data_IF_668252406695
#
_entry.id   IF_668252406695
#
_cell.length_a   1.000
_cell.length_b   1.000
_cell.length_c   1.000
_cell.angle_alpha   90.00
_cell.angle_beta   90.00
_cell.angle_gamma   90.00
#
_symmetry.space_group_name_H-M   'P 1'
#
loop_
_entity.id
_entity.type
_entity.pdbx_description
1 polymer ?
#
# COMPACT_ATOMS: atom_id res chain seq x y z
N UNK A 1 37.86 14.54 23.22
CA UNK A 1 36.06 14.55 23.16
C UNK A 1 35.77 14.01 21.27
N UNK A 2 36.22 14.43 20.64
CA UNK A 2 35.71 14.04 19.08
C UNK A 2 35.87 12.64 18.90
N UNK A 3 36.63 11.57 19.35
CA UNK A 3 36.37 9.75 19.18
C UNK A 3 35.15 9.48 19.66
N UNK A 4 34.91 10.24 20.72
CA UNK A 4 33.74 9.57 21.42
C UNK A 4 32.03 9.54 20.16
N UNK A 5 32.49 11.39 19.91
CA UNK A 5 31.15 11.10 18.98
C UNK A 5 31.26 10.46 17.46
N UNK A 6 32.27 10.41 17.33
CA UNK A 6 32.31 9.38 16.01
C UNK A 6 32.07 8.08 16.42
N UNK A 7 32.25 7.56 16.88
CA UNK A 7 32.03 5.89 17.88
C UNK A 7 30.68 6.06 18.07
N UNK A 8 29.71 6.77 18.75
CA UNK A 8 28.74 6.76 19.14
C UNK A 8 27.74 7.49 17.84
N UNK A 9 27.78 8.14 16.76
CA UNK A 9 27.41 8.65 15.75
C UNK A 9 27.26 6.90 14.92
N UNK A 10 28.46 6.28 14.78
CA UNK A 10 28.63 5.14 14.01
C UNK A 10 27.44 4.19 14.72
N UNK A 11 27.47 4.15 16.20
CA UNK A 11 26.54 3.12 16.32
C UNK A 11 25.30 3.74 16.35
N UNK A 12 24.89 4.55 16.48
CA UNK A 12 23.37 5.31 16.41
C UNK A 12 22.88 5.05 14.47
N UNK A 13 23.94 5.09 13.74
CA UNK A 13 23.63 5.07 12.42
C UNK A 13 23.87 3.13 12.44
N UNK A 14 24.08 2.51 12.66
CA UNK A 14 24.00 1.16 12.65
C UNK A 14 22.87 0.62 13.54
N UNK A 15 22.18 1.41 14.58
CA UNK A 15 21.17 1.02 14.64
C UNK A 15 19.95 1.41 14.16
N UNK A 16 19.77 2.61 13.53
CA UNK A 16 18.69 3.25 12.78
C UNK A 16 18.33 1.90 11.42
N UNK A 17 19.68 1.60 10.47
CA UNK A 17 19.83 0.89 9.86
C UNK A 17 19.17 -0.85 9.74
N UNK A 18 19.51 -1.23 11.37
CA UNK A 18 18.90 -2.46 11.43
C UNK A 18 17.61 -2.05 11.71
N UNK A 19 16.88 -1.26 12.33
CA UNK A 19 15.59 -0.91 12.50
C UNK A 19 14.82 -0.42 11.19
N UNK A 20 15.45 -0.15 10.19
CA UNK A 20 15.21 -0.25 8.64
C UNK A 20 15.05 -1.11 7.94
N UNK A 21 16.47 -2.35 8.62
CA UNK A 21 16.18 -3.65 8.16
C UNK A 21 15.00 -4.48 8.39
N UNK A 22 14.65 -4.46 9.63
CA UNK A 22 13.72 -4.81 10.35
C UNK A 22 12.08 -4.87 9.78
N UNK A 23 11.63 -3.28 9.60
CA UNK A 23 10.45 -2.60 8.86
C UNK A 23 10.49 -3.30 7.43
N UNK A 24 11.55 -3.36 6.63
CA UNK A 24 11.35 -4.06 5.84
C UNK A 24 11.43 -5.51 5.15
N UNK A 25 11.62 -6.35 6.48
CA UNK A 25 11.80 -7.59 6.62
C UNK A 25 10.21 -7.84 7.07
N UNK A 26 9.49 -6.94 7.83
CA UNK A 26 8.09 -7.51 8.18
C UNK A 26 7.17 -7.53 6.72
N UNK A 27 7.67 -7.03 5.82
CA UNK A 27 6.87 -7.39 4.39
C UNK A 27 7.38 -8.48 3.68
N UNK A 28 8.31 -9.32 4.32
CA UNK A 28 9.06 -10.62 3.62
C UNK A 28 8.50 -11.95 4.33
N UNK A 29 7.70 -11.71 5.33
CA UNK A 29 7.24 -12.70 5.89
C UNK A 29 6.55 -13.63 5.13
N UNK A 30 6.48 -14.67 4.34
CA UNK A 30 5.66 -15.59 3.88
C UNK A 30 4.22 -15.84 5.32
N UNK A 31 3.19 -15.40 4.41
CA UNK A 31 1.67 -15.82 5.04
C UNK A 31 1.54 -17.14 5.04
N UNK A 32 1.91 -17.71 6.21
CA UNK A 32 1.28 -18.71 6.90
C UNK A 32 0.82 -19.04 8.14
N UNK A 33 1.28 -17.87 8.42
CA UNK A 33 0.87 -17.96 10.46
C UNK A 33 0.63 -16.11 10.93
N UNK A 34 0.14 -15.31 9.93
CA UNK A 34 -0.13 -14.11 10.50
C UNK A 34 -1.51 -14.02 11.31
N UNK A 35 -2.30 -14.73 10.90
CA UNK A 35 -3.26 -14.48 11.33
C UNK A 35 -3.63 -15.26 13.16
N UNK A 36 -2.66 -15.45 13.86
CA UNK A 36 -2.83 -15.62 14.90
C UNK A 36 -1.95 -15.46 16.33
N UNK A 37 -1.00 -13.85 16.19
CA UNK A 37 -0.01 -13.44 17.37
C UNK A 37 0.37 -11.83 16.42
N UNK A 38 -0.82 -10.90 16.47
CA UNK A 38 -0.58 -9.77 17.01
C UNK A 38 -1.42 -9.46 17.79
N UNK A 39 -1.39 -9.13 18.77
CA UNK A 39 -2.49 -8.03 19.82
C UNK A 39 -1.17 -6.24 19.39
N UNK A 40 -2.06 -5.52 18.54
CA UNK A 40 -1.51 -4.18 18.33
C UNK A 40 -1.89 -3.47 19.02
N UNK A 41 -0.51 -3.36 20.25
CA UNK A 41 -1.10 -2.06 20.69
C UNK A 41 -0.66 -0.68 20.65
N UNK A 42 -1.68 0.45 20.71
CA UNK A 42 -1.88 1.54 20.14
C UNK A 42 -0.45 2.37 20.34
N UNK A 43 0.30 2.60 19.57
CA UNK A 43 1.18 3.83 19.25
C UNK A 43 0.54 5.04 19.67
N UNK A 44 1.05 5.75 20.15
CA UNK A 44 0.52 7.09 21.06
C UNK A 44 0.55 8.06 19.35
N UNK A 45 -0.24 8.50 18.79
CA UNK A 45 -0.24 9.64 17.98
C UNK A 45 -0.27 10.80 18.34
N UNK A 46 0.57 11.51 18.55
CA UNK A 46 0.44 13.06 19.12
C UNK A 46 -0.82 13.67 18.54
N UNK A 47 -1.69 14.35 19.41
CA UNK A 47 -3.06 14.99 19.77
C UNK A 47 -2.89 15.79 18.96
N UNK A 48 -3.59 15.38 17.57
CA UNK A 48 -4.16 16.52 16.56
C UNK A 48 -5.39 17.24 17.22
N UNK A 49 -5.22 18.58 17.51
CA UNK A 49 -6.67 19.58 17.62
C UNK A 49 -7.44 19.05 16.93
N UNK A 50 -8.70 18.71 17.66
CA UNK A 50 -10.19 18.30 16.82
C UNK A 50 -10.17 19.39 16.30
N UNK A 51 -10.26 19.35 14.94
CA UNK A 51 -11.51 20.30 14.19
C UNK A 51 -12.58 19.44 13.20
N UNK A 52 -13.80 19.74 13.31
CA UNK A 52 -14.86 19.92 12.54
C UNK A 52 -14.86 18.59 11.48
N UNK A 53 -15.40 17.88 11.79
CA UNK A 53 -15.40 16.09 11.53
C UNK A 53 -15.80 16.06 9.59
N UNK A 54 -14.19 16.11 9.30
CA UNK A 54 -13.61 16.55 7.70
C UNK A 54 -14.03 14.86 6.81
N UNK A 55 -14.37 13.88 7.53
CA UNK A 55 -14.39 12.63 6.80
C UNK A 55 -15.10 12.55 5.51
N UNK A 56 -15.02 11.95 4.62
CA UNK A 56 -15.70 11.72 3.16
C UNK A 56 -16.78 10.98 3.97
N UNK A 57 -17.94 10.63 3.44
CA UNK A 57 -18.82 9.97 3.07
C UNK A 57 -18.65 8.10 3.00
N UNK A 58 -17.70 8.04 2.13
CA UNK A 58 -16.46 6.78 2.22
C UNK A 58 -16.09 6.55 3.12
N UNK A 59 -15.69 7.47 4.06
CA UNK A 59 -14.48 6.78 5.39
C UNK A 59 -15.26 6.77 6.18
N UNK A 60 -16.72 7.60 6.42
CA UNK A 60 -18.08 7.16 7.32
C UNK A 60 -18.11 5.76 7.28
N UNK A 61 -18.63 5.21 5.74
CA UNK A 61 -19.10 3.87 5.90
C UNK A 61 -18.13 2.81 6.46
N UNK A 62 -17.20 3.61 6.13
CA UNK A 62 -15.84 2.26 6.40
C UNK A 62 -15.83 1.86 7.67
N UNK A 63 -16.12 3.33 8.39
CA UNK A 63 -15.63 3.03 9.59
C UNK A 63 -17.28 2.97 10.69
N UNK A 64 -18.37 2.90 9.80
CA UNK A 64 -19.92 1.95 10.40
C UNK A 64 -19.49 0.64 10.27
N UNK A 65 -18.78 0.06 8.85
CA UNK A 65 -18.27 -1.51 8.55
C UNK A 65 -17.31 -1.77 9.81
N UNK A 66 -17.01 -0.84 10.63
CA UNK A 66 -15.61 -0.89 11.61
C UNK A 66 -14.39 -1.34 10.82
N UNK A 67 -14.26 -1.08 9.58
CA UNK A 67 -12.63 -1.44 8.80
C UNK A 67 -11.71 -0.74 9.46
N UNK A 68 -10.52 -1.69 9.19
CA UNK A 68 -9.23 -1.07 9.89
C UNK A 68 -8.45 0.14 9.47
N UNK A 69 -7.19 0.92 9.79
CA UNK A 69 -7.36 2.21 8.98
C UNK A 69 -6.47 1.75 7.40
N UNK A 70 -5.58 0.74 7.52
CA UNK A 70 -4.86 -0.37 6.31
C UNK A 70 -5.80 -1.01 5.26
N UNK A 71 -7.09 -1.64 5.64
CA UNK A 71 -8.36 -1.34 4.96
C UNK A 71 -9.01 0.08 4.24
N UNK A 72 -9.36 1.10 5.14
CA UNK A 72 -9.76 2.17 4.57
C UNK A 72 -8.28 2.80 3.52
N UNK A 73 -7.06 2.60 3.50
CA UNK A 73 -6.53 3.02 2.84
C UNK A 73 -6.42 2.31 1.65
N UNK A 74 -6.65 0.78 1.67
CA UNK A 74 -6.82 0.23 0.57
C UNK A 74 -7.62 0.49 -0.56
N UNK A 75 -9.45 0.92 -0.04
CA UNK A 75 -10.39 1.27 -0.09
C UNK A 75 -10.39 2.16 -1.29
N UNK A 76 -9.77 3.33 -0.71
CA UNK A 76 -9.07 4.82 -1.39
C UNK A 76 -8.39 4.61 -2.25
N UNK A 77 -7.22 3.97 -2.30
CA UNK A 77 -6.55 3.47 -3.41
C UNK A 77 -7.26 3.15 -4.18
N UNK A 78 -8.12 1.86 -4.54
CA UNK A 78 -9.41 1.87 -5.43
C UNK A 78 -10.21 2.68 -5.69
N UNK A 79 -10.60 3.71 -4.85
CA UNK A 79 -11.36 5.03 -5.32
C UNK A 79 -10.43 5.81 -5.68
N UNK A 80 -9.15 6.08 -6.12
CA UNK A 80 -8.20 6.82 -7.04
C UNK A 80 -8.47 6.28 -8.63
N UNK A 81 -8.14 5.04 -8.56
CA UNK A 81 -8.44 4.04 -9.60
C UNK A 81 -9.48 4.75 -10.58
N UNK A 82 -10.98 3.82 -9.87
CA UNK A 82 -12.23 3.87 -10.33
C UNK A 82 -12.84 5.35 -10.36
N UNK A 83 -12.38 6.56 -10.23
CA UNK A 83 -12.50 7.56 -10.34
C UNK A 83 -12.02 8.77 -11.48
N UNK A 84 -10.77 8.06 -11.46
CA UNK A 84 -9.79 8.66 -12.52
C UNK A 84 -10.31 8.69 -14.13
N UNK A 85 -10.25 9.41 -14.97
CA UNK A 85 -10.44 9.18 -16.26
C UNK A 85 -9.76 8.96 -17.78
N UNK A 86 -8.62 9.05 -16.71
CA UNK A 86 -7.66 8.86 -17.72
C UNK A 86 -6.69 7.83 -17.48
N UNK A 87 -7.19 6.67 -16.58
CA UNK A 87 -7.11 5.09 -16.48
C UNK A 87 -8.12 4.40 -17.14
N UNK A 88 -7.34 3.04 -17.55
CA UNK A 88 -8.15 1.77 -18.18
C UNK A 88 -8.20 2.17 -19.96
N UNK A 89 -9.27 1.53 -20.59
CA UNK A 89 -9.68 2.03 -21.55
C UNK A 89 -10.86 2.80 -21.65
N UNK A 90 -11.07 3.53 -23.01
CA UNK A 90 -11.88 4.34 -23.69
C UNK A 90 -13.62 4.21 -22.86
N UNK A 91 -13.40 2.41 -23.38
CA UNK A 91 -15.03 1.97 -22.84
C UNK A 91 -15.08 1.80 -21.48
N UNK A 92 -14.02 2.25 -20.82
CA UNK A 92 -13.88 1.80 -18.99
C UNK A 92 -15.03 2.89 -18.49
N UNK A 93 -15.70 2.12 -17.41
CA UNK A 93 -16.79 2.93 -16.56
C UNK A 93 -15.64 3.87 -15.81
N UNK A 94 -15.72 5.51 -15.66
CA UNK A 94 -15.31 6.04 -14.74
C UNK A 94 -16.16 6.54 -13.62
N UNK A 95 -16.25 6.22 -12.19
CA UNK A 95 -17.12 6.34 -11.63
C UNK A 95 -16.90 7.90 -10.96
N UNK A 96 -18.38 8.45 -10.68
CA UNK A 96 -18.37 9.91 -9.65
C UNK A 96 -18.22 9.41 -8.13
N UNK A 97 -17.58 9.91 -7.10
CA UNK A 97 -17.67 9.99 -5.88
C UNK A 97 -18.66 9.11 -4.86
N UNK A 98 -19.92 9.55 -6.03
CA UNK A 98 -21.18 9.52 -5.38
C UNK A 98 -21.88 7.51 -5.96
N UNK A 99 -21.42 7.59 -7.35
CA UNK A 99 -21.53 6.24 -8.11
C UNK A 99 -20.62 5.19 -7.12
N UNK A 100 -19.31 5.56 -6.91
CA UNK A 100 -17.94 4.72 -5.96
C UNK A 100 -19.00 4.50 -4.67
N UNK A 101 -19.47 5.36 -3.95
CA UNK A 101 -20.00 5.45 -2.86
C UNK A 101 -21.50 4.17 -2.49
N UNK A 102 -21.97 4.37 -3.90
CA UNK A 102 -22.97 3.72 -4.18
C UNK A 102 -23.02 1.89 -4.17
N UNK A 103 -21.72 1.96 -5.12
CA UNK A 103 -20.94 0.71 -5.28
C UNK A 103 -20.75 -0.17 -3.91
N UNK A 104 -20.33 0.44 -3.03
CA UNK A 104 -19.79 0.05 -1.51
C UNK A 104 -20.81 -0.33 -0.83
N UNK A 105 -21.83 0.71 -0.70
CA UNK A 105 -23.34 0.62 -0.28
C UNK A 105 -24.12 -0.57 -0.56
N UNK A 106 -23.88 -1.15 -1.92
CA UNK A 106 -24.55 -2.48 -2.66
C UNK A 106 -23.63 -3.26 -2.17
N UNK A 107 -22.25 -3.62 -2.32
CA UNK A 107 -21.31 -4.34 -2.06
C UNK A 107 -22.14 -4.89 -0.84
N UNK A 108 -21.99 -3.96 0.28
CA UNK A 108 -22.25 -4.37 1.39
C UNK A 108 -21.09 -4.90 2.42
N UNK A 109 -20.79 -4.58 3.72
CA UNK A 109 -20.29 -4.94 4.42
C UNK A 109 -19.42 -6.02 4.13
N UNK A 110 -20.39 -7.71 4.07
CA UNK A 110 -19.40 -8.69 4.10
C UNK A 110 -18.36 -8.95 2.65
N UNK A 111 -19.06 -8.50 1.93
CA UNK A 111 -18.69 -8.46 0.24
C UNK A 111 -17.13 -7.41 0.21
N UNK A 112 -17.76 -6.17 0.84
CA UNK A 112 -16.21 -5.22 0.53
C UNK A 112 -15.32 -5.71 1.56
N UNK A 113 -15.35 -6.64 2.62
CA UNK A 113 -14.18 -7.00 3.66
C UNK A 113 -13.49 -8.07 3.04
N UNK A 114 -14.38 -9.11 1.75
CA UNK A 114 -13.64 -9.95 0.83
C UNK A 114 -12.71 -9.23 0.13
N UNK A 115 -13.77 -8.34 -0.86
CA UNK A 115 -12.73 -7.94 -1.52
C UNK A 115 -11.51 -6.71 -1.43
N UNK A 116 -11.69 -6.33 -0.32
CA UNK A 116 -10.52 -5.47 0.23
C UNK A 116 -9.30 -6.56 1.00
N UNK A 117 -10.16 -7.72 1.69
CA UNK A 117 -8.99 -8.57 2.22
C UNK A 117 -7.46 -8.46 0.73
N UNK A 118 -7.93 -9.21 -0.57
CA UNK A 118 -7.46 -9.63 -1.59
C UNK A 118 -6.96 -8.26 -1.96
N UNK A 119 -7.19 -7.03 -2.35
CA UNK A 119 -6.98 -6.22 -2.65
C UNK A 119 -5.42 -5.24 -1.60
N UNK A 120 -5.89 -5.08 0.05
CA UNK A 120 -5.01 -5.26 0.84
C UNK A 120 -3.58 -5.93 0.80
N UNK A 121 -3.79 -6.94 -0.11
CA UNK A 121 -2.59 -8.14 -0.20
C UNK A 121 -1.73 -7.05 -1.59
N UNK A 122 -1.78 -6.81 -2.17
CA UNK A 122 -1.35 -6.28 -3.32
C UNK A 122 -0.92 -4.82 -2.87
N UNK A 123 -1.80 -4.20 -2.51
CA UNK A 123 -1.69 -3.01 -1.92
C UNK A 123 -0.54 -2.88 -0.59
N UNK A 124 -0.50 -4.08 0.12
CA UNK A 124 1.28 -4.07 0.97
C UNK A 124 2.19 -4.07 -0.22
N UNK A 125 2.07 -4.91 -0.79
CA UNK A 125 3.49 -5.08 -1.58
C UNK A 125 3.92 -3.87 -2.40
N UNK A 126 3.01 -2.97 -2.43
CA UNK A 126 3.39 -1.90 -3.05
C UNK A 126 3.54 -0.84 -2.17
N UNK A 127 3.61 -0.95 -1.01
CA UNK A 127 3.80 -0.03 0.16
C UNK A 127 5.11 -0.48 0.30
N UNK A 128 5.40 -1.83 0.22
CA UNK A 128 7.13 -2.45 0.79
C UNK A 128 7.93 -1.55 -0.49
N UNK A 129 7.14 -1.53 -1.70
CA UNK A 129 8.42 -1.12 -2.56
C UNK A 129 8.25 0.50 -2.64
N UNK A 130 7.48 1.22 -1.82
CA UNK A 130 7.39 2.74 -2.04
C UNK A 130 8.90 3.06 -0.78
N UNK A 131 8.79 1.69 0.13
CA UNK A 131 9.46 1.90 1.69
C UNK A 131 11.19 1.19 1.06
N UNK A 132 11.37 0.67 0.41
CA UNK A 132 12.14 0.19 0.12
C UNK A 132 12.86 0.86 -1.21
N UNK A 133 12.47 1.67 -1.98
CA UNK A 133 12.72 2.90 -3.03
C UNK A 133 13.39 4.06 -1.94
N UNK A 134 12.43 4.26 -0.98
CA UNK A 134 12.91 5.74 -0.46
C UNK A 134 13.92 5.48 0.43
N UNK A 135 13.75 4.36 1.01
CA UNK A 135 15.36 3.66 2.12
C UNK A 135 16.29 3.74 1.07
N UNK A 136 16.84 4.29 0.15
CA UNK A 136 17.73 4.58 -1.01
C UNK A 136 18.32 5.51 -1.02
N UNK A 137 19.73 5.79 -1.07
CA UNK A 137 20.19 6.68 -1.03
C UNK A 137 20.93 7.31 -2.36
N UNK A 138 21.70 5.87 -3.53
CA UNK A 138 21.42 6.39 -5.11
C UNK A 138 20.50 7.36 -5.66
N UNK A 139 20.44 8.45 -6.16
CA UNK A 139 19.10 9.32 -6.59
C UNK A 139 18.94 8.76 -8.06
N UNK A 140 20.18 7.97 -8.63
CA UNK A 140 19.77 7.40 -9.99
C UNK A 140 18.65 5.92 -9.96
N UNK A 141 19.17 5.39 -9.03
CA UNK A 141 18.34 4.08 -8.49
C UNK A 141 17.04 4.75 -8.34
N UNK A 142 16.82 5.60 -7.33
CA UNK A 142 15.57 6.11 -6.51
C UNK A 142 14.43 6.59 -8.17
N UNK A 143 15.24 7.06 -8.90
CA UNK A 143 14.37 7.84 -10.29
C UNK A 143 13.73 6.77 -10.77
N UNK A 144 14.58 5.68 -11.23
CA UNK A 144 15.01 4.64 -12.03
C UNK A 144 13.64 3.49 -11.54
N UNK A 145 13.73 3.14 -10.11
CA UNK A 145 12.89 2.64 -9.45
C UNK A 145 11.27 3.00 -9.33
N UNK A 146 11.02 4.34 -9.33
CA UNK A 146 10.06 5.93 -9.23
C UNK A 146 9.01 4.90 -10.49
N UNK A 147 10.29 5.05 -11.51
CA UNK A 147 9.65 5.18 -13.18
C UNK A 147 9.01 3.71 -12.92
N UNK A 148 9.48 2.39 -12.41
CA UNK A 148 9.18 1.32 -12.71
C UNK A 148 7.85 1.08 -11.64
N UNK A 149 8.01 1.21 -10.91
CA UNK A 149 6.93 1.72 -9.70
C UNK A 149 5.58 2.36 -10.72
N UNK A 150 5.57 3.27 -10.84
CA UNK A 150 4.87 4.37 -11.75
C UNK A 150 3.85 3.42 -12.90
N UNK A 151 4.76 2.78 -13.80
CA UNK A 151 4.11 1.98 -14.57
C UNK A 151 3.64 0.47 -13.97
N UNK A 152 3.79 0.08 -12.81
CA UNK A 152 3.58 -1.13 -12.35
C UNK A 152 1.98 -0.35 -11.56
N UNK A 153 1.81 1.03 -11.17
CA UNK A 153 0.98 1.52 -10.70
C UNK A 153 -0.24 1.47 -11.80
N UNK A 154 0.10 2.25 -12.95
CA UNK A 154 -0.43 2.33 -14.10
C UNK A 154 -1.63 0.90 -14.43
N UNK A 155 -0.69 -0.05 -14.54
CA UNK A 155 -1.01 -1.89 -14.75
C UNK A 155 -2.48 -1.71 -13.97
N UNK A 156 -2.09 -1.79 -12.80
CA UNK A 156 -3.06 -2.33 -11.81
C UNK A 156 -4.02 -1.29 -11.70
N UNK A 157 -3.91 0.07 -11.78
CA UNK A 157 -5.06 0.50 -11.51
C UNK A 157 -5.55 0.76 -13.23
N UNK A 158 -5.36 0.29 -14.08
CA UNK A 158 -6.27 -0.21 -15.40
C UNK A 158 -6.57 -1.33 -14.98
N UNK A 159 -6.18 -2.50 -14.53
CA UNK A 159 -6.88 -3.67 -13.64
C UNK A 159 -8.14 -3.62 -13.39
N UNK A 160 -8.13 -2.58 -12.38
CA UNK A 160 -9.12 -1.66 -10.68
C UNK A 160 -10.19 -1.17 -11.66
N UNK A 161 -9.73 -0.43 -12.77
CA UNK A 161 -11.04 0.39 -13.41
C UNK A 161 -11.28 -1.35 -14.50
N UNK A 162 -11.30 -2.03 -15.49
CA UNK A 162 -11.49 -3.06 -16.02
C UNK A 162 -12.25 -3.84 -15.13
N UNK A 163 -12.12 -4.36 -13.60
CA UNK A 163 -13.01 -4.95 -12.94
C UNK A 163 -14.13 -4.29 -12.46
N UNK A 164 -13.59 -3.17 -12.23
CA UNK A 164 -14.77 -1.37 -11.50
C UNK A 164 -15.72 -1.29 -12.95
N UNK A 165 -15.74 -2.09 -13.94
CA UNK A 165 -16.53 -1.74 -15.11
C UNK A 165 -17.38 -2.83 -15.36
N UNK A 166 -17.33 -4.31 -14.55
CA UNK A 166 -18.59 -5.17 -14.40
C UNK A 166 -19.40 -4.69 -14.92
N UNK A 167 -20.99 -5.16 -15.46
CA UNK A 167 -22.12 -4.91 -15.65
C UNK A 167 -23.03 -5.10 -14.47
N UNK A 168 -22.28 -5.61 -13.54
CA UNK A 168 -23.32 -6.09 -12.10
C UNK A 168 -22.37 -5.88 -11.24
N UNK A 169 -22.85 -5.49 -9.82
CA UNK A 169 -22.34 -5.76 -8.68
C UNK A 169 -21.96 -7.15 -8.24
N UNK A 170 -22.42 -7.85 -8.62
CA UNK A 170 -21.89 -9.59 -8.69
C UNK A 170 -21.37 -9.67 -9.41
N UNK A 171 -20.88 -9.19 -10.63
CA UNK A 171 -19.59 -9.58 -11.13
C UNK A 171 -18.10 -8.58 -10.81
N UNK A 172 -18.49 -7.38 -10.70
CA UNK A 172 -17.63 -6.99 -9.93
C UNK A 172 -16.99 -7.57 -8.78
N UNK A 173 -17.85 -8.00 -8.19
CA UNK A 173 -17.20 -8.98 -6.24
C UNK A 173 -16.73 -10.07 -7.00
N UNK A 174 -17.04 -11.02 -8.14
CA UNK A 174 -15.97 -12.20 -8.73
C UNK A 174 -15.26 -11.72 -9.33
N UNK A 175 -14.99 -10.86 -9.75
CA UNK A 175 -13.49 -10.70 -10.69
C UNK A 175 -12.67 -9.76 -9.58
N UNK A 176 -13.32 -8.95 -8.44
CA UNK A 176 -12.70 -8.72 -7.65
C UNK A 176 -12.18 -10.13 -6.03
N UNK A 177 -12.66 -10.74 -6.06
CA UNK A 177 -12.27 -11.59 -5.16
C UNK A 177 -11.50 -12.55 -6.04
N UNK A 178 -11.41 -13.14 -7.08
CA UNK A 178 -10.62 -13.89 -8.29
C UNK A 178 -9.20 -13.82 -8.63
N UNK A 179 -9.02 -12.45 -8.23
CA UNK A 179 -7.74 -11.64 -8.55
C UNK A 179 -6.46 -12.02 -8.46
N UNK A 180 -5.92 -12.50 -8.63
CA UNK A 180 -4.09 -12.32 -8.28
C UNK A 180 -3.03 -11.74 -8.80
N UNK A 181 -2.99 -10.01 -8.24
CA UNK A 181 -2.54 -9.10 -8.61
C UNK A 181 -1.11 -9.23 -7.83
N UNK A 182 -0.92 -9.63 -6.56
CA UNK A 182 -0.14 -9.37 -5.56
C UNK A 182 1.48 -9.58 -6.52
N UNK A 183 1.65 -9.76 -7.46
CA UNK A 183 3.00 -10.01 -8.11
C UNK A 183 3.30 -8.60 -8.88
N UNK A 184 2.32 -7.92 -9.38
CA UNK A 184 2.55 -6.60 -10.26
C UNK A 184 3.64 -5.67 -9.79
N UNK A 185 3.47 -6.03 -8.02
CA UNK A 185 4.50 -4.94 -7.63
C UNK A 185 5.42 -5.50 -6.88
N UNK A 186 5.46 -7.17 -7.20
CA UNK A 186 6.74 -7.75 -6.63
C UNK A 186 8.56 -7.62 -7.07
N UNK A 187 8.18 -7.62 -8.45
CA UNK A 187 9.73 -7.07 -9.04
C UNK A 187 10.27 -6.02 -8.33
N UNK A 188 9.24 -4.84 -8.88
CA UNK A 188 9.93 -3.45 -8.39
C UNK A 188 9.94 -3.56 -6.28
N UNK A 189 9.70 -4.35 -5.51
CA UNK A 189 9.88 -4.49 -4.47
C UNK A 189 11.30 -5.31 -4.29
N UNK A 190 11.32 -6.53 -4.58
CA UNK A 190 12.65 -7.09 -4.37
C UNK A 190 13.69 -6.52 -5.18
N UNK A 191 13.95 -5.96 -6.08
CA UNK A 191 14.63 -5.44 -7.05
C UNK A 191 15.36 -3.98 -6.49
N UNK A 192 14.02 -3.26 -5.45
CA UNK A 192 14.91 -1.87 -4.72
C UNK A 192 15.31 -2.47 -3.46
N UNK A 193 14.75 -3.56 -2.81
CA UNK A 193 14.94 -4.33 -1.61
C UNK A 193 16.57 -4.68 -1.89
N UNK A 194 16.53 -4.85 -2.87
CA UNK A 194 18.00 -5.81 -2.91
C UNK A 194 19.06 -4.49 -3.50
N UNK A 195 18.95 -3.45 -3.92
CA UNK A 195 19.29 -2.22 -4.41
C UNK A 195 20.41 -1.65 -3.08
N UNK A 196 19.04 -1.68 -2.34
CA UNK A 196 19.34 -1.11 -0.69
C UNK A 196 20.27 -1.83 -0.42
N UNK A 197 20.00 -3.27 0.08
CA UNK A 197 20.99 -3.86 0.43
C UNK A 197 22.56 -3.77 -0.13
N UNK A 198 22.90 -3.79 -1.20
CA UNK A 198 23.71 -3.44 -2.50
C UNK A 198 24.72 -2.45 -1.61
N UNK A 199 24.30 -0.90 -1.57
CA UNK A 199 24.62 0.53 -1.15
C UNK A 199 25.07 0.04 0.87
N UNK A 200 24.22 -1.02 1.13
CA UNK A 200 24.64 -0.96 2.08
C UNK A 200 26.35 -1.82 2.97
N UNK A 201 26.04 -2.17 2.01
CA UNK A 201 27.15 -3.55 1.75
C UNK A 201 28.55 -2.42 1.69
N UNK A 202 28.23 -1.48 0.37
CA UNK A 202 29.47 -0.78 -0.13
C UNK A 202 30.12 -0.22 1.22
N UNK A 203 29.40 0.31 1.79
CA UNK A 203 29.40 1.13 2.63
C UNK A 203 30.44 0.61 4.09
N UNK A 204 29.82 -0.25 4.11
CA UNK A 204 30.75 -1.37 5.16
C UNK A 204 32.27 -1.84 5.23
N UNK A 205 32.65 -1.96 3.47
CA UNK A 205 33.77 -1.74 3.36
C UNK A 205 34.87 -0.94 3.02
#
# INVERSE_FOLDING_TARGET
>A
MYIYNIIFNNKLKKLKIIMIIILLNSCNLKDEALCKRVQCEPGKGDAIKKTKDSRTPVLVLLDGFNFSDEYKEAVLYVQKALTNPNVGAQSNKTYTDAEFYDLLVNLGKDRLENCVKVIFLTFRVRKCAVDAIESLKDQANKDKFNTDLAAADADYSGFLKLVGSGATVDQIYDMMINHDDGYKFKDVKDTAHNAFLGEMRQKVS
#
